data_IF_315684072434
#
_entry.id   IF_315684072434
#
_cell.length_a   1.000
_cell.length_b   1.000
_cell.length_c   1.000
_cell.angle_alpha   90.00
_cell.angle_beta   90.00
_cell.angle_gamma   90.00
#
_symmetry.space_group_name_H-M   'P 1'
#
loop_
_entity.id
_entity.type
_entity.pdbx_description
1 polymer ?
#
# COMPACT_ATOMS: atom_id res chain seq x y z
N UNK A 1 -28.22 28.69 55.18
CA UNK A 1 -29.45 27.65 54.91
C UNK A 1 -27.85 26.43 54.89
N UNK A 2 -29.05 25.01 56.12
CA UNK A 2 -27.71 24.38 57.19
C UNK A 2 -26.74 23.67 56.27
N UNK A 3 -25.76 23.24 57.08
CA UNK A 3 -24.69 22.32 57.15
C UNK A 3 -24.87 21.20 57.16
N UNK A 4 -23.90 20.23 56.60
CA UNK A 4 -23.20 19.04 57.29
C UNK A 4 -24.11 17.60 57.08
N UNK A 5 -23.34 16.64 56.18
CA UNK A 5 -23.35 15.63 56.35
C UNK A 5 -22.29 14.78 57.19
N UNK A 6 -23.05 13.92 58.17
CA UNK A 6 -22.15 13.31 59.36
C UNK A 6 -22.25 11.62 58.82
N UNK A 7 -20.87 11.51 59.20
CA UNK A 7 -20.67 10.03 59.53
C UNK A 7 -21.29 9.17 59.71
N UNK A 8 -21.48 7.65 59.81
CA UNK A 8 -22.22 6.72 60.60
C UNK A 8 -22.34 5.48 60.62
N UNK A 9 -20.42 4.73 61.25
CA UNK A 9 -21.11 3.65 61.02
C UNK A 9 -21.79 2.48 62.33
N UNK A 10 -22.46 1.63 61.76
CA UNK A 10 -22.97 0.46 62.90
C UNK A 10 -23.49 -1.04 61.84
N UNK A 11 -23.11 -2.04 62.95
CA UNK A 11 -22.62 -3.74 62.51
C UNK A 11 -24.21 -4.03 62.78
N UNK A 12 -24.56 -5.40 61.73
CA UNK A 12 -25.02 -6.33 62.58
C UNK A 12 -24.88 -8.08 61.90
N UNK A 13 -24.64 -8.60 63.17
CA UNK A 13 -24.59 -10.20 63.11
C UNK A 13 -26.19 -10.53 62.77
N UNK A 14 -26.25 -12.12 62.22
CA UNK A 14 -26.06 -13.48 62.63
C UNK A 14 -26.81 -14.22 61.98
N UNK A 15 -26.40 -15.47 61.63
CA UNK A 15 -26.95 -16.77 61.65
C UNK A 15 -29.00 -17.09 60.88
N UNK A 16 -29.45 -17.95 60.57
CA UNK A 16 -28.94 -19.57 60.61
C UNK A 16 -29.80 -20.06 58.97
N UNK A 17 -29.06 -20.88 58.71
CA UNK A 17 -29.64 -22.51 58.25
C UNK A 17 -30.24 -22.84 57.02
N UNK A 18 -30.04 -23.88 56.11
CA UNK A 18 -30.36 -25.13 55.39
C UNK A 18 -31.25 -25.14 54.84
N UNK A 19 -30.89 -25.94 53.84
CA UNK A 19 -31.25 -27.22 53.26
C UNK A 19 -30.80 -27.69 51.94
N UNK A 20 -30.02 -28.65 51.81
CA UNK A 20 -30.43 -30.07 51.93
C UNK A 20 -30.88 -30.87 50.63
N UNK A 21 -30.18 -31.44 49.45
CA UNK A 21 -30.01 -32.71 49.44
C UNK A 21 -30.01 -33.35 47.44
N UNK A 22 -29.30 -34.09 47.48
CA UNK A 22 -29.49 -35.15 46.69
C UNK A 22 -29.03 -35.17 45.26
N UNK A 23 -27.85 -35.84 44.35
CA UNK A 23 -28.09 -36.52 43.27
C UNK A 23 -28.57 -37.98 43.28
N UNK A 24 -29.00 -38.81 41.84
CA UNK A 24 -27.85 -38.96 41.10
C UNK A 24 -28.66 -39.12 39.48
N UNK A 25 -28.03 -39.70 38.61
CA UNK A 25 -27.62 -40.94 38.54
C UNK A 25 -27.15 -41.42 37.03
N UNK A 26 -26.08 -42.21 36.47
CA UNK A 26 -25.22 -42.95 35.60
C UNK A 26 -25.90 -43.41 34.62
N UNK A 27 -25.68 -43.66 33.38
CA UNK A 27 -25.38 -44.92 32.50
C UNK A 27 -26.85 -44.86 31.88
N UNK A 28 -26.54 -45.35 30.25
CA UNK A 28 -26.67 -46.62 29.59
C UNK A 28 -26.17 -46.20 27.58
N UNK A 29 -25.60 -47.06 27.53
CA UNK A 29 -25.53 -47.23 25.69
C UNK A 29 -26.29 -47.77 25.05
N UNK A 30 -26.21 -47.85 23.59
CA UNK A 30 -26.52 -48.82 22.46
C UNK A 30 -26.14 -47.86 21.29
N UNK A 31 -25.34 -47.72 20.38
CA UNK A 31 -25.54 -48.61 18.98
C UNK A 31 -26.59 -48.83 18.52
N UNK A 32 -26.21 -48.43 17.07
CA UNK A 32 -25.63 -48.47 15.70
C UNK A 32 -25.73 -47.58 14.73
N UNK A 33 -24.83 -47.29 13.41
CA UNK A 33 -24.58 -48.08 12.67
C UNK A 33 -23.33 -47.54 11.59
N UNK A 34 -22.07 -47.86 11.58
CA UNK A 34 -21.27 -47.35 10.56
C UNK A 34 -21.58 -47.87 8.96
N UNK A 35 -22.29 -46.91 7.98
CA UNK A 35 -22.18 -46.46 6.78
C UNK A 35 -20.49 -45.87 6.15
N UNK A 36 -20.15 -47.02 6.01
CA UNK A 36 -18.97 -46.70 4.77
C UNK A 36 -19.32 -46.54 3.77
N UNK A 37 -19.13 -45.13 3.31
CA UNK A 37 -18.80 -44.14 1.84
C UNK A 37 -17.36 -44.97 1.27
N UNK A 38 -17.13 -45.50 0.28
CA UNK A 38 -16.31 -45.82 0.17
C UNK A 38 -15.01 -44.94 -1.08
N UNK A 39 -14.13 -45.00 -1.26
CA UNK A 39 -13.10 -44.22 -1.63
C UNK A 39 -13.14 -45.10 -3.35
N UNK A 40 -13.90 -44.28 -4.32
CA UNK A 40 -13.63 -44.28 -5.48
C UNK A 40 -12.06 -43.48 -5.50
N UNK A 41 -11.55 -44.62 -6.65
CA UNK A 41 -10.86 -44.18 -7.30
C UNK A 41 -11.05 -43.70 -9.06
N UNK A 42 -10.53 -42.37 -8.51
CA UNK A 42 -10.34 -41.81 -10.36
C UNK A 42 -9.33 -41.33 -10.73
N UNK A 43 -9.03 -41.59 -12.09
CA UNK A 43 -7.56 -42.06 -12.74
C UNK A 43 -6.67 -40.26 -12.91
N UNK A 44 -5.45 -40.04 -11.91
CA UNK A 44 -4.81 -38.91 -12.27
C UNK A 44 -4.46 -39.33 -13.78
N UNK A 45 -4.98 -38.33 -14.43
CA UNK A 45 -4.07 -38.27 -15.87
C UNK A 45 -2.77 -37.79 -15.73
N UNK A 46 -1.32 -38.42 -15.60
CA UNK A 46 -0.37 -38.56 -15.67
C UNK A 46 -0.03 -37.55 -17.48
N UNK A 47 0.15 -36.23 -17.66
CA UNK A 47 0.21 -35.66 -19.09
C UNK A 47 1.96 -35.52 -18.45
N UNK A 48 2.40 -36.65 -18.61
CA UNK A 48 4.31 -36.30 -18.87
C UNK A 48 3.83 -35.30 -19.76
N UNK A 49 4.65 -34.39 -19.48
CA UNK A 49 4.67 -33.18 -20.39
C UNK A 49 6.42 -33.56 -20.13
N UNK A 50 7.19 -34.25 -21.19
CA UNK A 50 8.52 -34.46 -21.22
C UNK A 50 9.20 -32.75 -21.34
N UNK A 51 10.05 -32.36 -20.32
CA UNK A 51 10.69 -30.83 -21.29
C UNK A 51 12.26 -31.93 -21.93
N UNK A 52 12.16 -31.70 -23.08
CA UNK A 52 13.08 -31.88 -23.92
C UNK A 52 14.50 -30.64 -23.30
N UNK A 53 15.25 -31.12 -22.72
CA UNK A 53 16.41 -29.91 -22.37
C UNK A 53 17.17 -30.60 -23.58
N UNK A 54 16.94 -29.08 -24.28
CA UNK A 54 18.36 -29.01 -26.00
C UNK A 54 19.40 -28.48 -25.63
N UNK A 55 19.92 -29.33 -25.34
CA UNK A 55 21.68 -29.10 -24.60
C UNK A 55 22.21 -28.08 -25.82
N UNK A 56 22.46 -27.02 -25.82
CA UNK A 56 23.11 -26.12 -26.83
C UNK A 56 24.75 -26.23 -26.27
N UNK A 57 25.72 -27.05 -26.95
CA UNK A 57 27.19 -27.24 -26.98
C UNK A 57 27.78 -26.05 -27.01
N UNK A 58 28.45 -25.61 -26.47
CA UNK A 58 29.01 -24.33 -26.43
C UNK A 58 30.16 -25.08 -27.47
N UNK A 59 30.28 -24.65 -28.69
CA UNK A 59 31.31 -25.04 -29.39
C UNK A 59 32.63 -23.80 -29.54
N UNK A 60 33.70 -24.08 -28.99
CA UNK A 60 34.95 -23.00 -29.48
C UNK A 60 35.30 -23.04 -30.62
N UNK A 61 34.98 -21.23 -30.68
CA UNK A 61 35.65 -20.45 -31.85
C UNK A 61 36.14 -19.25 -31.22
N UNK A 62 37.21 -19.28 -31.17
CA UNK A 62 38.46 -17.97 -31.14
C UNK A 62 38.38 -17.33 -32.84
N UNK A 63 37.58 -16.26 -32.24
CA UNK A 63 37.69 -15.06 -33.07
C UNK A 63 38.96 -13.75 -32.59
N UNK A 64 39.68 -13.75 -34.14
CA UNK A 64 40.56 -12.61 -33.99
C UNK A 64 40.31 -11.28 -33.88
N UNK A 65 40.77 -10.43 -33.07
CA UNK A 65 40.22 -8.92 -32.93
C UNK A 65 40.68 -8.32 -34.53
N UNK A 66 39.95 -7.60 -35.03
CA UNK A 66 39.87 -6.85 -36.37
C UNK A 66 40.04 -5.58 -35.84
N UNK A 67 41.06 -4.92 -35.95
CA UNK A 67 41.16 -3.25 -35.87
C UNK A 67 40.94 -2.28 -37.51
N UNK A 68 39.80 -1.34 -36.80
CA UNK A 68 39.45 -0.58 -37.54
C UNK A 68 39.92 0.67 -37.74
N UNK A 69 40.53 1.00 -39.01
CA UNK A 69 41.13 2.26 -39.18
C UNK A 69 40.68 3.39 -39.32
N UNK A 70 40.99 4.61 -38.54
CA UNK A 70 40.93 5.50 -38.60
C UNK A 70 40.75 6.67 -39.85
N UNK A 71 39.98 7.00 -40.04
CA UNK A 71 40.26 8.09 -41.71
C UNK A 71 39.96 9.36 -41.17
N UNK A 72 41.28 10.10 -41.70
CA UNK A 72 41.14 11.46 -41.55
C UNK A 72 40.23 12.27 -42.16
N UNK A 73 39.41 13.31 -41.81
CA UNK A 73 38.86 14.68 -42.59
C UNK A 73 39.36 15.32 -43.62
N UNK A 74 39.11 15.41 -44.86
CA UNK A 74 39.64 15.97 -45.51
C UNK A 74 38.16 16.60 -45.43
N UNK A 75 38.57 18.25 -45.91
CA UNK A 75 37.42 19.46 -46.12
C UNK A 75 37.15 18.95 -47.09
N UNK A 76 35.11 18.90 -47.74
CA UNK A 76 35.06 19.23 -48.68
C UNK A 76 34.28 20.75 -48.92
N UNK A 77 33.95 21.26 -49.62
CA UNK A 77 33.32 22.64 -49.40
C UNK A 77 31.89 22.97 -50.00
N UNK A 78 30.72 22.72 -49.69
CA UNK A 78 29.50 22.20 -50.34
C UNK A 78 29.02 23.70 -50.66
N UNK A 79 28.75 23.90 -51.75
CA UNK A 79 27.79 25.34 -52.53
C UNK A 79 26.64 25.89 -51.25
N UNK A 80 26.61 26.75 -51.15
CA UNK A 80 25.40 27.62 -50.65
C UNK A 80 24.01 27.58 -51.61
N UNK A 81 23.19 26.53 -51.36
CA UNK A 81 22.05 26.88 -52.20
C UNK A 81 20.72 27.35 -51.41
N UNK A 82 20.08 28.44 -52.20
CA UNK A 82 19.31 29.41 -51.90
C UNK A 82 17.99 28.97 -51.23
N UNK A 83 17.21 29.87 -49.99
CA UNK A 83 16.75 29.65 -49.34
C UNK A 83 15.03 29.01 -50.00
N UNK A 84 14.58 27.70 -49.81
CA UNK A 84 13.17 27.07 -50.44
C UNK A 84 12.60 28.26 -49.40
N UNK A 85 11.46 28.51 -50.01
CA UNK A 85 10.27 29.30 -49.18
C UNK A 85 9.79 28.01 -48.74
N UNK A 86 9.31 28.53 -47.25
CA UNK A 86 8.45 27.56 -46.24
C UNK A 86 7.13 27.71 -47.12
N UNK A 87 6.20 26.48 -46.94
CA UNK A 87 4.75 26.09 -47.17
C UNK A 87 4.11 26.78 -46.51
N UNK A 88 2.72 27.50 -46.52
CA UNK A 88 2.48 28.28 -45.32
C UNK A 88 1.15 27.02 -45.01
N UNK A 89 1.27 25.88 -45.04
CA UNK A 89 0.43 24.79 -45.06
C UNK A 89 0.55 23.70 -43.61
N UNK A 90 1.45 24.06 -42.72
CA UNK A 90 1.81 22.85 -41.80
C UNK A 90 0.81 23.43 -40.89
N UNK A 91 -0.44 21.98 -41.28
CA UNK A 91 -1.62 22.30 -40.50
C UNK A 91 -1.25 21.97 -38.77
N UNK A 92 -2.03 23.55 -38.26
CA UNK A 92 -2.45 23.66 -36.53
C UNK A 92 -2.67 22.17 -36.05
N UNK A 93 -2.41 22.12 -34.95
CA UNK A 93 -2.78 20.78 -34.22
C UNK A 93 -3.97 20.57 -34.09
N UNK A 94 -4.77 19.40 -35.10
CA UNK A 94 -6.30 19.12 -35.23
C UNK A 94 -6.93 18.88 -33.44
N UNK A 95 -7.46 20.07 -33.23
CA UNK A 95 -8.43 20.22 -31.62
C UNK A 95 -9.05 19.06 -31.90
N UNK A 96 -8.28 17.96 -31.12
CA UNK A 96 -9.22 16.51 -30.79
C UNK A 96 -10.94 17.10 -30.89
N UNK A 97 -12.03 16.01 -31.48
CA UNK A 97 -13.02 16.68 -31.41
C UNK A 97 -13.54 15.87 -29.88
N UNK A 98 -14.05 16.68 -28.89
CA UNK A 98 -14.64 16.45 -27.92
C UNK A 98 -15.73 15.49 -28.20
N UNK A 99 -15.47 14.04 -27.74
CA UNK A 99 -16.46 12.84 -28.20
C UNK A 99 -17.67 12.84 -26.57
N UNK A 100 -18.98 13.22 -27.04
CA UNK A 100 -19.48 12.90 -26.23
C UNK A 100 -19.60 12.23 -24.52
N UNK A 101 -18.92 11.47 -24.62
CA UNK A 101 -18.39 10.48 -23.89
C UNK A 101 -17.47 11.36 -22.90
N UNK A 102 -16.51 12.25 -23.73
CA UNK A 102 -15.53 13.04 -22.85
C UNK A 102 -16.35 14.09 -22.05
N UNK A 103 -17.42 14.12 -21.83
CA UNK A 103 -18.50 15.27 -21.09
C UNK A 103 -18.43 14.70 -19.94
N UNK A 104 -18.13 15.14 -18.73
CA UNK A 104 -18.23 14.73 -16.74
C UNK A 104 -19.75 15.33 -17.08
N UNK A 105 -21.05 14.56 -16.84
CA UNK A 105 -21.79 15.76 -16.52
C UNK A 105 -22.11 16.30 -15.52
N UNK A 106 -23.12 17.20 -14.81
CA UNK A 106 -22.95 18.05 -14.00
C UNK A 106 -23.59 17.53 -12.79
N UNK A 107 -23.00 17.56 -11.64
CA UNK A 107 -23.85 17.13 -10.19
C UNK A 107 -25.07 17.94 -10.40
N UNK A 108 -26.34 16.85 -10.29
CA UNK A 108 -27.24 16.95 -9.96
C UNK A 108 -27.93 16.67 -8.66
N UNK A 109 -28.41 17.94 -7.44
CA UNK A 109 -29.34 17.22 -6.40
C UNK A 109 -28.22 16.58 -5.26
N UNK A 110 -28.50 15.65 -4.86
CA UNK A 110 -27.65 15.07 -4.29
C UNK A 110 -26.84 13.42 -4.40
N UNK A 111 -26.25 13.51 -5.82
CA UNK A 111 -25.58 12.55 -6.75
C UNK A 111 -24.57 12.74 -5.90
N UNK A 112 -23.70 11.25 -6.18
CA UNK A 112 -21.95 11.25 -5.53
C UNK A 112 -21.53 11.00 -6.66
N UNK A 113 -20.40 11.83 -7.25
CA UNK A 113 -19.41 11.31 -8.27
C UNK A 113 -18.12 10.50 -7.83
N UNK A 114 -17.55 9.63 -8.32
CA UNK A 114 -16.69 8.71 -8.10
C UNK A 114 -15.93 8.88 -9.11
N UNK A 115 -14.64 9.04 -9.46
CA UNK A 115 -13.99 9.37 -10.70
C UNK A 115 -12.22 8.47 -10.38
N UNK A 116 -12.20 7.47 -10.44
CA UNK A 116 -10.31 7.12 -10.82
C UNK A 116 -9.91 7.75 -11.81
N UNK A 117 -8.65 8.90 -11.59
CA UNK A 117 -7.94 9.49 -12.24
C UNK A 117 -6.62 8.58 -12.99
N UNK A 118 -6.20 7.59 -12.00
CA UNK A 118 -5.44 6.60 -12.38
C UNK A 118 -5.49 5.46 -11.21
N UNK A 119 -4.56 4.45 -11.28
CA UNK A 119 -4.87 3.03 -10.75
C UNK A 119 -6.14 2.22 -10.79
N UNK A 120 -6.58 2.32 -12.11
CA UNK A 120 -7.70 1.49 -12.89
C UNK A 120 -7.13 1.03 -14.21
N UNK A 121 -7.41 -0.33 -14.57
CA UNK A 121 -6.41 -1.31 -15.41
C UNK A 121 -5.38 -0.95 -15.76
N UNK A 122 -4.35 -0.54 -14.43
CA UNK A 122 -3.13 -0.57 -14.39
C UNK A 122 -2.62 -0.88 -13.20
N UNK A 123 -1.19 -0.75 -13.37
CA UNK A 123 -0.45 -0.86 -11.71
C UNK A 123 0.12 0.51 -11.16
N UNK A 124 0.11 1.22 -10.10
CA UNK A 124 0.05 2.08 -10.24
C UNK A 124 -0.19 3.67 -10.14
N UNK A 125 0.10 4.60 -9.90
CA UNK A 125 -0.66 6.09 -10.61
C UNK A 125 -2.08 5.94 -9.59
N UNK A 126 -1.96 5.50 -8.44
CA UNK A 126 -3.48 5.28 -7.88
C UNK A 126 -3.44 7.24 -7.26
N UNK A 127 -5.15 7.52 -7.94
CA UNK A 127 -6.01 9.00 -7.31
C UNK A 127 -7.41 8.06 -7.43
N UNK A 128 -8.00 8.36 -7.01
CA UNK A 128 -9.26 8.30 -6.55
C UNK A 128 -10.47 9.28 -6.34
N UNK A 129 -11.04 10.12 -6.53
CA UNK A 129 -11.63 11.35 -5.99
C UNK A 129 -13.02 10.82 -5.97
N UNK A 130 -13.54 11.37 -4.73
CA UNK A 130 -15.26 11.33 -4.50
C UNK A 130 -15.92 12.53 -4.31
N UNK A 131 -16.60 12.65 -4.79
CA UNK A 131 -16.88 14.44 -5.57
C UNK A 131 -18.48 14.86 -4.51
N UNK A 132 -18.98 15.05 -4.05
CA UNK A 132 -20.06 15.35 -2.86
C UNK A 132 -20.42 17.10 -3.27
N UNK A 133 -21.40 17.22 -4.45
CA UNK A 133 -21.87 18.41 -4.21
C UNK A 133 -20.78 19.64 -4.46
N UNK A 134 -20.09 20.49 -3.87
CA UNK A 134 -19.29 21.38 -3.74
C UNK A 134 -17.69 20.91 -3.48
N UNK A 135 -17.73 19.90 -2.14
CA UNK A 135 -16.66 19.23 -2.10
C UNK A 135 -16.02 17.86 -2.56
N UNK A 136 -14.72 18.03 -2.82
CA UNK A 136 -13.44 17.31 -3.63
C UNK A 136 -12.72 16.68 -2.88
N UNK A 137 -12.98 15.34 -2.54
CA UNK A 137 -11.88 14.51 -1.95
C UNK A 137 -10.88 14.07 -2.71
N UNK A 138 -9.29 13.47 -2.48
CA UNK A 138 -8.78 12.89 -3.36
C UNK A 138 -8.21 12.07 -2.48
N UNK A 139 -8.50 10.69 -3.05
CA UNK A 139 -7.51 9.97 -2.16
C UNK A 139 -6.34 9.13 -3.22
N UNK A 140 -5.35 9.21 -2.69
CA UNK A 140 -3.69 9.39 -3.06
C UNK A 140 -3.76 9.67 -3.81
N UNK A 141 -2.18 10.10 -4.04
CA UNK A 141 -1.34 10.92 -5.15
C UNK A 141 -0.38 10.20 -5.94
N UNK A 142 -0.46 9.46 -6.86
CA UNK A 142 0.69 8.11 -7.14
C UNK A 142 1.19 8.38 -8.27
N UNK A 143 1.67 7.60 -8.55
CA UNK A 143 2.50 8.04 -9.90
C UNK A 143 2.93 6.19 -10.49
N UNK A 144 3.23 5.89 -11.16
CA UNK A 144 3.94 4.30 -11.88
C UNK A 144 4.87 4.65 -12.48
N UNK A 145 5.99 3.93 -12.64
CA UNK A 145 7.23 3.68 -13.09
C UNK A 145 6.83 3.64 -14.19
N UNK A 146 8.04 3.74 -15.07
CA UNK A 146 8.27 3.23 -16.71
C UNK A 146 8.47 2.20 -16.53
N UNK A 147 7.39 1.59 -18.13
CA UNK A 147 8.08 0.09 -18.23
C UNK A 147 8.92 0.19 -19.58
N UNK A 148 9.26 -0.88 -19.88
CA UNK A 148 10.71 -0.76 -21.21
C UNK A 148 9.86 -0.51 -22.53
N UNK A 149 8.37 -0.35 -22.63
CA UNK A 149 7.89 0.54 -23.41
C UNK A 149 7.68 1.88 -23.55
N UNK A 150 8.40 2.63 -22.49
CA UNK A 150 8.53 4.27 -22.29
C UNK A 150 9.77 4.61 -22.05
N UNK A 151 10.68 4.20 -23.14
CA UNK A 151 12.29 4.84 -23.03
C UNK A 151 12.36 5.85 -22.72
N UNK A 152 12.86 6.66 -21.73
CA UNK A 152 13.57 7.63 -21.37
C UNK A 152 12.36 8.58 -20.71
N UNK A 153 11.24 8.06 -20.18
CA UNK A 153 9.99 8.42 -18.81
C UNK A 153 10.65 7.76 -17.62
N UNK A 154 11.02 8.38 -16.42
CA UNK A 154 10.96 8.03 -15.35
C UNK A 154 9.63 7.55 -14.22
N UNK A 155 8.59 8.53 -14.97
CA UNK A 155 7.33 8.37 -14.28
C UNK A 155 5.84 8.58 -15.00
N UNK A 156 5.02 8.33 -14.56
CA UNK A 156 3.68 8.63 -15.74
C UNK A 156 3.12 8.80 -13.98
N UNK A 157 2.34 9.95 -14.53
CA UNK A 157 1.19 10.89 -13.72
C UNK A 157 -0.10 10.41 -14.03
N UNK A 158 -1.51 10.89 -12.95
CA UNK A 158 -2.63 11.19 -13.66
C UNK A 158 -2.67 12.36 -13.93
N UNK A 159 -3.54 12.34 -15.03
CA UNK A 159 -4.34 13.74 -15.93
C UNK A 159 -5.07 14.32 -14.71
N UNK A 160 -4.86 15.38 -14.01
CA UNK A 160 -5.50 16.30 -13.04
C UNK A 160 -5.76 17.63 -13.43
N UNK A 161 -6.31 17.02 -14.84
CA UNK A 161 -6.87 18.16 -15.88
C UNK A 161 -8.38 19.07 -15.14
N UNK A 162 -9.26 17.55 -14.65
CA UNK A 162 -10.46 18.31 -14.04
C UNK A 162 -10.50 18.62 -12.54
N UNK A 163 -8.99 18.44 -11.69
CA UNK A 163 -9.43 18.85 -10.50
C UNK A 163 -8.92 20.48 -10.87
N UNK A 164 -7.53 20.84 -11.65
CA UNK A 164 -7.28 21.81 -11.82
C UNK A 164 -8.04 23.20 -11.99
N UNK A 165 -9.16 22.30 -12.85
CA UNK A 165 -10.48 23.10 -13.25
C UNK A 165 -11.35 23.28 -12.41
N UNK A 166 -11.56 22.46 -11.31
CA UNK A 166 -12.05 22.51 -10.08
C UNK A 166 -11.63 22.76 -8.51
N UNK A 167 -10.82 23.46 -8.96
CA UNK A 167 -9.58 23.12 -7.56
C UNK A 167 -10.15 24.30 -6.61
N UNK A 168 -11.31 24.59 -6.48
CA UNK A 168 -11.99 25.50 -5.38
C UNK A 168 -12.71 25.04 -4.61
N UNK A 169 -13.49 23.28 -5.08
CA UNK A 169 -14.10 22.46 -4.51
C UNK A 169 -12.90 20.95 -3.77
N UNK A 170 -11.96 21.59 -4.26
CA UNK A 170 -10.79 20.58 -3.23
C UNK A 170 -10.76 20.75 -1.59
N UNK A 171 -11.13 19.91 -0.93
CA UNK A 171 -11.38 20.04 0.49
C UNK A 171 -10.32 19.23 1.53
N UNK A 172 -9.28 18.62 0.58
CA UNK A 172 -8.18 17.71 0.96
C UNK A 172 -7.70 16.45 -0.25
N UNK A 173 -6.49 16.17 0.02
CA UNK A 173 -5.76 14.63 0.04
C UNK A 173 -5.54 14.26 1.33
N UNK A 174 -6.46 12.72 1.02
CA UNK A 174 -6.16 11.85 2.12
C UNK A 174 -5.27 10.59 1.61
N UNK A 175 -4.36 10.27 2.07
CA UNK A 175 -3.31 9.73 1.56
C UNK A 175 -3.40 8.23 2.46
N UNK A 176 -3.56 7.16 1.85
CA UNK A 176 -4.27 5.64 2.71
C UNK A 176 -2.72 5.47 3.33
N UNK A 177 -1.25 5.06 2.31
CA UNK A 177 0.16 4.87 3.00
C UNK A 177 0.90 5.20 2.10
N UNK A 178 2.27 4.47 2.89
CA UNK A 178 3.46 5.48 2.30
C UNK A 178 4.09 4.96 1.00
N UNK A 179 3.24 3.86 0.40
CA UNK A 179 4.53 3.30 -0.94
C UNK A 179 3.76 5.04 -2.14
N UNK A 180 5.17 4.09 -2.88
CA UNK A 180 5.27 5.15 -4.28
C UNK A 180 4.56 5.81 -5.33
N UNK A 181 3.68 3.99 -5.50
CA UNK A 181 2.62 4.37 -5.94
C UNK A 181 1.18 5.19 -5.63
N UNK A 182 1.42 5.73 -4.19
CA UNK A 182 0.12 6.11 -3.52
C UNK A 182 0.54 7.45 -3.54
N UNK A 183 1.72 7.64 -3.06
CA UNK A 183 2.22 9.13 -2.70
C UNK A 183 3.33 10.06 -3.32
N UNK A 184 3.89 8.90 -4.41
CA UNK A 184 4.89 9.27 -5.62
C UNK A 184 4.87 10.82 -6.30
N UNK A 185 3.17 10.75 -7.02
CA UNK A 185 2.95 11.97 -7.75
C UNK A 185 2.89 12.98 -6.74
N UNK A 186 3.17 13.01 -5.37
CA UNK A 186 2.70 14.73 -4.64
C UNK A 186 4.00 15.65 -4.84
N UNK A 187 4.86 15.39 -4.99
CA UNK A 187 5.87 16.63 -5.75
C UNK A 187 5.21 17.33 -6.77
N UNK A 188 4.70 16.64 -7.82
CA UNK A 188 4.46 17.06 -9.43
C UNK A 188 3.20 17.67 -9.55
N UNK A 189 1.74 17.19 -8.51
CA UNK A 189 0.50 17.54 -8.75
C UNK A 189 0.20 18.33 -7.43
N UNK A 190 0.38 18.06 -5.93
CA UNK A 190 0.20 19.21 -5.25
C UNK A 190 -0.04 20.39 -5.50
N UNK A 191 1.06 21.03 -6.00
CA UNK A 191 1.02 22.74 -6.47
C UNK A 191 0.04 22.88 -7.12
N UNK A 192 -0.41 22.66 -7.71
CA UNK A 192 -1.59 22.65 -9.76
C UNK A 192 -2.51 22.54 -8.54
N UNK A 193 -2.83 21.69 -7.78
CA UNK A 193 -4.02 21.71 -7.06
C UNK A 193 -4.20 22.56 -5.80
N UNK A 194 -3.23 23.57 -5.62
CA UNK A 194 -2.86 24.38 -4.56
C UNK A 194 -2.60 24.36 -3.10
N UNK A 195 -2.09 22.87 -3.38
CA UNK A 195 -1.94 22.71 -1.79
C UNK A 195 -3.11 22.48 -1.12
N UNK A 196 -3.55 21.83 -1.41
CA UNK A 196 -4.90 21.58 -0.10
C UNK A 196 -4.05 20.70 0.79
N UNK A 197 -4.87 20.72 2.28
CA UNK A 197 -4.38 19.94 3.55
C UNK A 197 -4.37 18.59 2.96
N UNK A 198 -2.93 17.84 3.30
CA UNK A 198 -2.88 16.73 3.31
C UNK A 198 -2.94 15.80 4.47
N UNK A 199 -4.03 15.05 4.78
CA UNK A 199 -4.14 14.09 6.02
C UNK A 199 -3.02 12.68 5.65
N UNK A 200 -2.37 12.06 6.38
CA UNK A 200 -2.04 10.92 6.07
C UNK A 200 -1.59 10.62 7.73
N UNK A 201 -1.61 8.84 8.28
CA UNK A 201 -0.95 8.69 9.37
C UNK A 201 0.85 9.29 9.54
N UNK A 202 1.42 8.93 10.74
CA UNK A 202 2.34 9.35 11.06
C UNK A 202 3.35 9.19 10.12
N UNK A 203 3.89 8.10 10.19
CA UNK A 203 4.80 7.03 9.18
C UNK A 203 4.69 7.63 7.70
N UNK A 204 3.15 7.41 7.49
CA UNK A 204 3.48 7.83 5.54
C UNK A 204 3.73 9.69 5.52
N UNK A 205 3.77 10.17 6.28
CA UNK A 205 4.08 11.62 6.54
C UNK A 205 5.19 11.93 6.72
N UNK A 206 5.96 11.24 7.00
CA UNK A 206 7.53 11.04 6.96
C UNK A 206 7.85 11.01 5.77
N UNK A 207 7.62 9.52 5.23
CA UNK A 207 7.90 9.67 4.03
C UNK A 207 7.53 10.82 2.90
N UNK A 208 6.80 10.78 3.08
CA UNK A 208 6.07 12.72 2.24
C UNK A 208 7.25 13.41 2.10
N UNK A 209 7.37 13.90 4.08
CA UNK A 209 8.24 14.64 3.89
C UNK A 209 9.78 14.40 3.42
N UNK A 210 10.10 13.25 3.61
CA UNK A 210 11.35 12.92 3.03
C UNK A 210 11.62 13.29 1.38
N UNK A 211 10.37 12.85 1.02
CA UNK A 211 10.35 13.07 -0.44
C UNK A 211 10.27 14.65 -0.94
N UNK A 212 9.84 15.19 -0.12
CA UNK A 212 10.07 16.81 -0.43
C UNK A 212 11.36 17.13 -0.36
N UNK A 213 12.06 16.82 0.27
CA UNK A 213 13.48 17.34 0.74
C UNK A 213 13.81 17.04 -0.81
N UNK A 214 13.42 16.43 -1.56
CA UNK A 214 14.17 16.30 -3.34
C UNK A 214 13.63 17.70 -3.90
N UNK A 215 12.59 18.15 -3.52
CA UNK A 215 11.85 19.18 -4.39
C UNK A 215 11.71 20.77 -3.23
N UNK A 216 12.90 21.04 -3.11
CA UNK A 216 13.41 22.37 -1.80
C UNK A 216 12.48 23.39 -2.31
N UNK A 217 12.38 23.85 -3.89
CA UNK A 217 11.42 24.87 -4.17
C UNK A 217 10.46 24.67 -4.27
N UNK A 218 9.64 23.59 -4.00
CA UNK A 218 7.95 23.61 -4.18
C UNK A 218 7.69 24.19 -2.57
N UNK A 219 6.41 24.94 -2.08
CA UNK A 219 5.66 25.03 -1.10
C UNK A 219 5.66 23.88 0.01
N UNK A 220 5.90 24.20 1.23
CA UNK A 220 5.65 23.25 1.88
C UNK A 220 4.14 22.61 2.23
N UNK A 221 4.11 21.53 2.12
CA UNK A 221 2.87 21.25 2.59
C UNK A 221 2.02 20.97 3.64
N UNK A 222 0.94 21.43 3.69
CA UNK A 222 0.31 21.54 4.97
C UNK A 222 -0.34 19.97 5.18
N UNK A 223 0.70 19.27 5.83
CA UNK A 223 0.50 17.57 6.79
C UNK A 223 -0.02 18.02 8.00
N UNK A 224 -1.49 17.11 7.88
CA UNK A 224 -2.45 16.83 9.14
C UNK A 224 -2.49 15.63 9.40
N UNK A 225 -2.02 14.90 10.61
CA UNK A 225 -1.79 13.31 11.30
C UNK A 225 -3.06 13.09 11.10
N UNK A 226 -3.51 12.07 11.11
CA UNK A 226 -5.05 11.39 11.38
C UNK A 226 -4.36 9.90 11.94
N UNK A 227 -5.47 9.69 12.96
CA UNK A 227 -5.42 7.94 13.14
C UNK A 227 -6.82 7.23 12.76
N UNK A 228 -6.78 5.69 12.94
CA UNK A 228 -7.96 5.29 13.03
C UNK A 228 -8.30 5.56 14.45
N UNK A 229 -9.71 5.76 13.83
CA UNK A 229 -11.14 6.00 14.40
C UNK A 229 -11.22 7.45 14.95
N UNK A 230 -10.65 7.87 14.49
CA UNK A 230 -11.29 9.53 14.17
C UNK A 230 -11.57 9.83 13.07
N UNK A 231 -12.15 11.06 13.28
CA UNK A 231 -13.25 11.41 12.26
C UNK A 231 -13.44 13.05 12.11
N UNK A 232 -12.70 13.65 10.67
CA UNK A 232 -13.38 14.73 10.19
C UNK A 232 -13.75 15.02 9.64
N UNK A 233 -14.52 16.95 9.81
CA UNK A 233 -15.36 17.09 9.03
C UNK A 233 -14.47 18.52 7.82
N UNK A 234 -14.79 17.69 6.55
CA UNK A 234 -14.15 18.36 5.34
C UNK A 234 -15.33 18.85 4.78
N UNK A 235 -15.71 20.32 4.55
CA UNK A 235 -17.24 20.94 3.72
C UNK A 235 -17.73 21.02 4.48
N UNK A 236 -18.95 19.72 3.90
CA UNK A 236 -19.88 19.38 4.50
C UNK A 236 -19.86 17.67 4.64
N UNK A 237 -18.95 17.37 4.05
CA UNK A 237 -18.77 16.07 4.22
C UNK A 237 -17.59 15.04 5.85
N UNK A 238 -18.56 13.92 6.33
CA UNK A 238 -17.41 13.39 7.32
C UNK A 238 -17.06 12.43 6.64
N UNK A 239 -15.82 12.44 7.41
CA UNK A 239 -14.79 11.23 6.81
C UNK A 239 -14.17 10.37 8.41
N UNK A 240 -13.96 9.23 8.03
CA UNK A 240 -13.61 8.18 8.94
C UNK A 240 -12.61 8.01 8.84
N UNK A 241 -11.46 7.04 9.64
CA UNK A 241 -9.94 6.15 9.11
C UNK A 241 -10.52 5.21 10.37
N UNK A 242 -9.81 4.17 9.43
CA UNK A 242 -9.70 2.66 10.13
C UNK A 242 -8.83 2.12 10.06
N UNK A 243 -7.56 1.47 10.50
CA UNK A 243 -6.74 0.39 10.23
C UNK A 243 -6.59 -0.52 8.99
N UNK A 244 -5.86 -0.45 8.61
CA UNK A 244 -6.33 -1.60 7.80
C UNK A 244 -4.42 -1.98 7.38
N UNK A 245 -4.53 -3.86 7.63
CA UNK A 245 -3.34 -4.79 7.37
C UNK A 245 -2.62 -4.64 5.84
N UNK A 246 -1.16 -3.65 6.00
CA UNK A 246 -0.40 -4.15 4.55
C UNK A 246 0.88 -4.30 4.48
N UNK A 247 2.02 -4.44 4.03
CA UNK A 247 3.32 -4.18 3.87
C UNK A 247 4.33 -2.98 4.34
N UNK A 248 3.03 -1.89 4.36
CA UNK A 248 4.26 -0.96 5.23
C UNK A 248 3.55 -0.41 6.59
N UNK A 249 3.88 0.21 7.64
CA UNK A 249 3.21 0.62 8.72
C UNK A 249 2.39 1.88 8.75
N UNK A 250 1.32 2.18 9.01
CA UNK A 250 0.32 3.05 8.75
C UNK A 250 -0.48 2.83 7.61
N UNK A 251 -0.60 1.94 7.29
CA UNK A 251 -1.46 1.93 5.98
C UNK A 251 -2.89 1.71 7.07
N UNK A 252 -3.94 3.23 6.16
CA UNK A 252 -5.24 3.15 6.88
C UNK A 252 -6.30 3.00 5.70
N UNK A 253 -7.74 2.84 5.96
CA UNK A 253 -8.62 2.84 4.73
C UNK A 253 -9.51 4.30 5.14
N UNK A 254 -10.14 4.36 4.60
CA UNK A 254 -11.33 5.90 5.00
C UNK A 254 -12.52 5.39 4.22
N UNK A 255 -13.59 6.00 5.76
CA UNK A 255 -15.28 5.77 5.07
C UNK A 255 -15.82 7.39 4.80
N UNK A 256 -16.42 7.94 3.62
CA UNK A 256 -16.83 9.09 3.07
C UNK A 256 -18.18 8.91 3.56
N UNK A 257 -18.51 9.70 4.50
CA UNK A 257 -20.12 9.50 5.23
C UNK A 257 -21.15 10.48 4.04
N UNK A 258 -21.55 9.81 3.06
CA UNK A 258 -23.00 10.19 2.66
C UNK A 258 -24.71 10.21 2.49
N UNK A 259 -25.28 10.97 2.46
CA UNK A 259 -27.01 10.62 2.63
C UNK A 259 -27.20 9.73 2.16
N UNK A 260 -26.49 8.66 1.22
CA UNK A 260 -27.21 7.16 0.46
C UNK A 260 -26.07 6.10 1.07
N UNK A 261 -25.26 6.35 2.51
CA UNK A 261 -24.78 5.41 3.03
C UNK A 261 -23.25 6.12 2.75
N UNK A 262 -22.31 5.13 3.18
CA UNK A 262 -20.95 5.22 3.10
C UNK A 262 -20.01 4.56 2.26
N UNK A 263 -19.11 5.24 1.65
CA UNK A 263 -18.36 4.81 0.74
C UNK A 263 -17.54 4.60 1.14
N UNK A 264 -16.61 3.12 1.13
CA UNK A 264 -15.63 2.63 2.12
C UNK A 264 -14.36 2.44 0.86
N UNK A 265 -13.24 3.05 1.47
CA UNK A 265 -12.22 3.06 0.52
C UNK A 265 -10.72 2.20 1.09
N UNK A 266 -10.39 1.14 0.64
CA UNK A 266 -9.44 0.45 1.46
C UNK A 266 -7.78 0.50 1.45
N UNK A 267 -7.68 1.47 0.32
CA UNK A 267 -6.31 1.54 -0.18
C UNK A 267 -5.91 0.23 -0.66
N UNK A 268 -4.59 -0.21 -0.20
CA UNK A 268 -3.93 -1.38 -0.86
C UNK A 268 -4.21 -2.22 0.82
N UNK A 269 -4.40 -3.58 0.78
CA UNK A 269 -5.13 -4.26 1.93
C UNK A 269 -4.39 -5.90 1.57
N UNK A 270 -4.65 -6.47 2.78
CA UNK A 270 -3.84 -7.64 2.94
C UNK A 270 -4.86 -7.83 4.25
N UNK A 271 -4.99 -9.27 4.15
CA UNK A 271 -5.99 -10.10 5.35
C UNK A 271 -4.75 -10.33 6.32
N UNK A 272 -4.40 -10.16 7.61
CA UNK A 272 -3.65 -11.13 8.73
C UNK A 272 -4.82 -12.26 8.80
N UNK A 273 -4.44 -13.57 8.89
CA UNK A 273 -4.98 -15.01 8.61
C UNK A 273 -4.46 -16.47 9.19
N UNK A 274 -4.76 -17.02 10.03
CA UNK A 274 -3.97 -18.09 9.94
C UNK A 274 -4.48 -19.22 8.51
N UNK A 275 -4.36 -20.06 7.80
CA UNK A 275 -4.73 -21.24 7.18
C UNK A 275 -6.08 -20.35 6.24
N UNK A 276 -6.08 -18.82 6.33
CA UNK A 276 -7.48 -18.85 5.69
C UNK A 276 -8.38 -18.37 6.28
N UNK A 277 -8.22 -18.39 7.84
CA UNK A 277 -9.06 -18.27 8.70
C UNK A 277 -8.37 -16.57 9.43
N UNK A 278 -9.55 -15.40 9.27
CA UNK A 278 -8.64 -14.03 9.77
C UNK A 278 -8.87 -14.17 11.02
N UNK A 279 -7.61 -13.48 11.62
CA UNK A 279 -7.23 -12.76 12.80
C UNK A 279 -8.34 -12.00 13.61
N UNK A 280 -8.35 -12.25 15.09
CA UNK A 280 -9.84 -11.98 15.83
C UNK A 280 -9.36 -10.04 15.73
N UNK A 281 -8.61 -9.94 15.55
CA UNK A 281 -8.15 -7.91 14.60
C UNK A 281 -8.99 -7.46 13.86
N UNK A 282 -8.97 -8.87 12.67
CA UNK A 282 -9.25 -8.30 11.37
C UNK A 282 -10.81 -8.60 11.86
N UNK A 283 -11.56 -9.90 11.76
CA UNK A 283 -12.88 -10.07 12.33
C UNK A 283 -13.16 -8.66 12.81
N UNK A 284 -13.17 -8.11 14.13
CA UNK A 284 -13.25 -7.14 14.91
C UNK A 284 -13.50 -5.84 13.58
N UNK A 285 -12.47 -5.38 13.32
CA UNK A 285 -12.12 -4.23 12.32
C UNK A 285 -13.01 -4.05 11.22
N UNK A 286 -13.07 -5.29 10.50
CA UNK A 286 -14.26 -5.69 9.34
C UNK A 286 -15.31 -5.97 9.59
N UNK A 287 -15.99 -6.38 10.44
CA UNK A 287 -17.17 -6.51 11.10
C UNK A 287 -17.26 -5.06 11.48
N UNK A 288 -16.89 -4.50 12.59
CA UNK A 288 -17.48 -3.55 13.15
C UNK A 288 -17.77 -2.56 11.82
N UNK A 289 -16.79 -2.22 10.82
CA UNK A 289 -17.45 -1.73 9.48
C UNK A 289 -18.48 -2.35 8.75
N UNK A 290 -19.07 -3.53 8.48
CA UNK A 290 -19.97 -4.11 8.06
C UNK A 290 -21.01 -3.89 8.12
N UNK A 291 -21.19 -3.60 10.10
CA UNK A 291 -22.54 -3.10 10.58
C UNK A 291 -22.92 -1.58 10.18
N UNK A 292 -21.73 -0.96 9.50
CA UNK A 292 -22.45 0.41 9.14
C UNK A 292 -23.21 0.40 7.65
N UNK A 293 -24.14 1.80 7.69
CA UNK A 293 -25.14 1.52 6.25
C UNK A 293 -23.67 1.92 5.32
N UNK A 294 -23.02 1.11 4.24
CA UNK A 294 -22.10 1.40 3.64
C UNK A 294 -23.06 0.56 2.26
N UNK A 295 -23.08 1.88 1.33
CA UNK A 295 -23.44 1.81 -0.08
C UNK A 295 -22.32 1.72 -0.93
N UNK A 296 -20.82 1.75 -0.86
CA UNK A 296 -19.84 1.12 -1.95
C UNK A 296 -18.55 1.03 -1.34
N UNK A 297 -17.65 -0.36 -1.48
CA UNK A 297 -16.54 -0.56 -1.73
C UNK A 297 -15.25 -0.46 -2.79
N UNK A 298 -14.45 0.12 -2.27
CA UNK A 298 -13.24 0.59 -3.21
C UNK A 298 -12.75 -0.54 -2.52
N UNK A 299 -12.34 -1.42 -3.30
CA UNK A 299 -11.32 -2.35 -2.97
C UNK A 299 -10.53 -2.93 -4.03
N UNK A 300 -9.45 -3.06 -2.90
CA UNK A 300 -7.70 -3.51 -4.46
C UNK A 300 -7.96 -4.81 -4.80
N UNK A 301 -7.80 -4.63 -5.99
CA UNK A 301 -8.02 -5.77 -7.05
C UNK A 301 -6.63 -6.16 -7.60
N UNK A 302 -5.76 -5.93 -6.74
CA UNK A 302 -4.07 -6.48 -7.58
C UNK A 302 -3.57 -7.77 -7.48
N UNK A 303 -4.68 -8.78 -6.73
CA UNK A 303 -4.03 -10.30 -6.40
C UNK A 303 -5.53 -10.54 -7.00
N UNK A 304 -6.74 -10.04 -7.58
CA UNK A 304 -7.90 -10.89 -7.38
C UNK A 304 -8.08 -11.97 -8.31
N UNK A 305 -7.28 -11.97 -9.47
CA UNK A 305 -6.84 -13.36 -10.14
C UNK A 305 -5.97 -14.66 -9.43
N UNK A 306 -5.58 -14.22 -8.26
CA UNK A 306 -5.02 -15.37 -7.91
C UNK A 306 -5.91 -15.74 -6.63
N UNK A 307 -6.75 -16.95 -6.93
CA UNK A 307 -7.55 -18.10 -5.79
C UNK A 307 -6.52 -18.28 -4.70
N UNK A 308 -7.69 -18.01 -3.29
CA UNK A 308 -7.17 -18.54 -2.15
C UNK A 308 -6.13 -17.25 -1.20
N UNK A 309 -5.91 -17.92 -0.63
CA UNK A 309 -4.82 -16.63 0.42
C UNK A 309 -3.35 -16.93 0.31
N UNK A 310 -2.37 -15.59 0.58
CA UNK A 310 -1.10 -15.34 0.74
C UNK A 310 -0.62 -16.21 2.02
N UNK A 311 0.69 -16.11 2.18
CA UNK A 311 0.93 -17.17 3.16
C UNK A 311 0.99 -15.83 4.60
N UNK A 312 0.52 -16.21 5.20
CA UNK A 312 0.71 -15.41 6.61
C UNK A 312 1.82 -14.90 6.86
N UNK A 313 1.63 -13.51 7.28
CA UNK A 313 3.03 -12.85 8.21
C UNK A 313 3.65 -13.90 8.90
N UNK A 314 3.42 -14.17 10.33
CA UNK A 314 3.74 -15.37 11.04
C UNK A 314 4.40 -16.80 10.48
N UNK A 315 3.95 -17.28 9.20
CA UNK A 315 4.54 -18.40 8.69
C UNK A 315 6.26 -17.69 8.21
N UNK A 316 6.00 -16.55 7.79
CA UNK A 316 6.99 -15.67 6.56
C UNK A 316 8.33 -15.56 8.06
N UNK A 317 7.60 -14.76 8.90
CA UNK A 317 8.75 -14.51 9.85
C UNK A 317 9.13 -15.45 10.71
N UNK A 318 8.34 -16.93 10.84
CA UNK A 318 8.92 -17.96 11.43
C UNK A 318 9.86 -18.42 10.43
N UNK A 319 9.86 -18.78 9.08
CA UNK A 319 10.67 -19.43 8.38
C UNK A 319 11.99 -18.07 8.10
N UNK A 320 11.87 -17.10 8.44
CA UNK A 320 13.01 -15.31 7.88
C UNK A 320 14.12 -16.20 9.35
N UNK A 321 13.45 -16.22 10.74
CA UNK A 321 13.78 -16.51 12.25
C UNK A 321 14.61 -17.68 11.91
N UNK A 322 14.03 -19.06 11.42
CA UNK A 322 15.07 -19.99 11.12
C UNK A 322 16.12 -19.81 10.17
N UNK A 323 15.95 -19.46 9.03
CA UNK A 323 17.47 -19.06 8.05
C UNK A 323 18.36 -18.28 8.79
N UNK A 324 17.62 -16.70 9.40
CA UNK A 324 18.97 -16.29 10.11
C UNK A 324 19.33 -16.87 11.12
N UNK A 325 18.58 -18.10 11.83
CA UNK A 325 19.65 -18.18 13.19
C UNK A 325 20.21 -19.47 12.70
N UNK A 326 20.01 -20.59 11.49
CA UNK A 326 20.63 -21.19 10.58
C UNK A 326 21.96 -21.31 10.12
N UNK A 327 21.83 -19.80 9.39
CA UNK A 327 22.78 -19.68 8.87
C UNK A 327 24.29 -19.73 9.00
N UNK A 328 25.01 -20.33 8.74
CA UNK A 328 26.62 -20.90 9.52
C UNK A 328 27.32 -19.47 9.17
N UNK A 329 27.49 -18.69 8.46
CA UNK A 329 28.44 -17.57 8.25
C UNK A 329 27.38 -16.50 6.93
N UNK A 330 28.22 -15.64 6.52
CA UNK A 330 27.60 -14.12 6.34
C UNK A 330 26.40 -14.48 5.19
N UNK A 331 25.12 -13.95 5.73
CA UNK A 331 23.59 -14.24 5.03
C UNK A 331 23.63 -13.09 4.06
N UNK A 332 23.20 -12.92 2.96
CA UNK A 332 22.73 -11.95 2.00
C UNK A 332 21.02 -12.00 2.01
N UNK A 333 20.76 -10.90 2.37
CA UNK A 333 18.92 -10.96 1.77
C UNK A 333 19.05 -9.84 1.05
N UNK A 334 18.07 -10.37 -0.38
CA UNK A 334 17.28 -9.03 -1.28
C UNK A 334 16.19 -9.22 -1.00
N UNK A 335 15.51 -7.86 -0.75
CA UNK A 335 14.27 -7.82 -0.37
C UNK A 335 13.84 -6.10 -0.85
N UNK A 336 12.52 -5.71 -1.40
CA UNK A 336 12.51 -4.52 -1.20
C UNK A 336 12.46 -3.33 -0.77
N UNK A 337 12.49 -2.59 -0.79
CA UNK A 337 12.72 -1.36 0.39
C UNK A 337 11.43 -0.84 1.23
N UNK A 338 10.26 -0.81 0.04
CA UNK A 338 8.83 -0.74 0.20
C UNK A 338 8.17 -1.59 1.27
N UNK A 339 8.89 -3.02 1.73
CA UNK A 339 8.17 -3.81 3.01
C UNK A 339 8.72 -3.54 3.83
N UNK A 340 8.83 -2.45 5.07
CA UNK A 340 9.18 -2.12 5.80
C UNK A 340 8.74 -2.70 6.70
N UNK A 341 7.62 -3.50 7.45
CA UNK A 341 7.39 -4.31 8.12
C UNK A 341 8.38 -5.47 7.97
N UNK A 342 8.49 -6.18 7.04
CA UNK A 342 9.71 -7.26 6.71
C UNK A 342 10.92 -6.89 6.97
N UNK A 343 11.50 -5.47 6.70
CA UNK A 343 12.92 -5.10 7.12
C UNK A 343 12.74 -5.02 8.47
N UNK A 344 12.00 -3.94 9.41
CA UNK A 344 12.01 -4.13 10.94
C UNK A 344 11.99 -5.48 11.55
N UNK A 345 11.16 -6.66 10.70
CA UNK A 345 11.36 -7.92 11.65
C UNK A 345 12.68 -8.69 11.22
N UNK A 346 13.44 -8.40 9.89
CA UNK A 346 14.60 -8.83 9.67
C UNK A 346 15.86 -8.21 10.77
N UNK A 347 15.77 -7.02 11.30
CA UNK A 347 16.67 -6.21 12.06
C UNK A 347 16.15 -6.91 13.67
N UNK A 348 14.99 -7.27 14.17
CA UNK A 348 15.02 -7.85 15.06
C UNK A 348 15.17 -9.18 15.59
N UNK A 349 15.16 -9.88 14.62
CA UNK A 349 15.47 -11.40 14.68
C UNK A 349 17.13 -10.96 14.58
N UNK A 350 17.73 -10.69 13.65
CA UNK A 350 19.32 -10.09 13.93
C UNK A 350 19.80 -10.09 15.22
N UNK A 351 19.29 -8.85 15.82
CA UNK A 351 20.06 -8.94 17.12
C UNK A 351 19.26 -9.40 18.24
N UNK A 352 18.29 -10.64 18.05
CA UNK A 352 17.71 -11.33 19.33
C UNK A 352 18.89 -12.48 18.95
N UNK A 353 19.72 -12.98 17.78
CA UNK A 353 20.99 -13.94 17.52
C UNK A 353 22.29 -13.35 17.49
N UNK A 354 21.91 -12.32 18.04
CA UNK A 354 23.77 -11.31 18.58
C UNK A 354 24.23 -10.84 16.89
N UNK A 355 23.32 -10.88 15.62
CA UNK A 355 23.84 -10.90 14.08
C UNK A 355 24.08 -9.70 14.12
N UNK A 356 24.50 -9.07 13.08
CA UNK A 356 25.24 -7.69 12.83
C UNK A 356 24.71 -7.36 11.32
N UNK A 357 23.55 -6.05 11.40
CA UNK A 357 23.18 -5.90 10.00
C UNK A 357 24.20 -4.70 9.02
N UNK A 358 24.13 -5.03 8.25
CA UNK A 358 25.01 -3.93 7.03
C UNK A 358 24.02 -3.71 6.05
N UNK A 359 23.64 -2.30 5.64
CA UNK A 359 22.29 -1.97 4.99
C UNK A 359 23.14 -1.64 3.78
N UNK A 360 21.90 -2.34 2.37
CA UNK A 360 22.95 -1.60 1.14
C UNK A 360 21.79 -0.92 0.30
N UNK A 361 21.86 0.20 -1.03
CA UNK A 361 20.64 0.87 -1.37
C UNK A 361 20.37 2.20 -0.69
N UNK A 362 20.13 3.41 -1.52
CA UNK A 362 19.81 4.46 -0.35
C UNK A 362 18.23 4.57 0.06
N UNK A 363 17.28 3.86 -0.66
CA UNK A 363 15.95 3.52 -0.07
C UNK A 363 16.01 2.96 0.78
N UNK A 364 16.83 1.61 1.22
CA UNK A 364 16.79 1.03 2.31
C UNK A 364 17.38 1.59 3.53
N UNK A 365 18.49 2.50 3.30
CA UNK A 365 19.03 3.29 4.05
C UNK A 365 18.06 4.49 4.72
N UNK A 366 17.66 4.91 3.68
CA UNK A 366 16.41 6.20 4.36
C UNK A 366 15.29 5.72 4.88
N UNK A 367 14.48 4.13 4.61
CA UNK A 367 13.72 3.78 5.10
C UNK A 367 13.59 3.33 6.61
N UNK A 368 15.10 2.60 7.14
CA UNK A 368 15.69 2.52 8.30
C UNK A 368 15.53 3.53 8.86
N UNK A 369 16.08 4.62 8.66
CA UNK A 369 16.16 5.97 9.66
C UNK A 369 15.06 6.50 9.56
N UNK A 370 13.15 6.93 8.53
CA UNK A 370 12.13 6.97 8.90
C UNK A 370 11.86 5.73 9.82
N UNK A 371 11.99 4.75 10.10
CA UNK A 371 11.62 4.00 10.81
C UNK A 371 12.05 4.33 12.53
N UNK A 372 13.37 4.56 12.32
CA UNK A 372 13.69 5.13 13.93
C UNK A 372 13.08 6.22 14.27
N UNK A 373 13.09 7.47 13.42
CA UNK A 373 12.30 8.58 13.52
C UNK A 373 10.92 8.62 14.11
N UNK A 374 10.07 7.48 13.66
CA UNK A 374 8.85 7.28 14.03
C UNK A 374 8.47 5.78 14.85
N UNK A 375 9.70 6.11 15.72
CA UNK A 375 10.06 4.82 16.66
C UNK A 375 9.70 3.40 16.51
N UNK A 376 9.51 2.61 15.18
CA UNK A 376 9.12 2.03 15.00
C UNK A 376 10.40 0.63 15.14
N UNK A 377 11.30 1.12 15.42
CA UNK A 377 12.82 0.37 16.11
C UNK A 377 13.53 1.30 16.02
N UNK A 378 14.34 0.93 17.28
CA UNK A 378 15.01 1.15 18.83
C UNK A 378 16.06 0.07 18.57
N UNK A 379 17.24 0.13 17.46
CA UNK A 379 18.16 -1.11 17.38
C UNK A 379 19.21 -0.69 17.90
N UNK A 380 19.80 -1.57 18.97
CA UNK A 380 21.06 -1.43 19.60
C UNK A 380 22.23 -0.98 19.12
N UNK A 381 23.46 0.02 19.64
CA UNK A 381 24.34 0.84 19.28
C UNK A 381 25.27 -0.06 18.43
N UNK A 382 25.05 -1.37 18.82
CA UNK A 382 25.88 -2.14 18.21
C UNK A 382 25.27 -3.24 16.94
N UNK A 383 24.32 -2.59 16.59
CA UNK A 383 23.37 -3.74 15.34
C UNK A 383 23.98 -3.61 14.61
N UNK A 384 24.06 -1.86 13.63
CA UNK A 384 24.70 -1.76 12.56
C UNK A 384 25.77 -1.29 12.32
N UNK A 385 26.77 -2.25 11.41
CA UNK A 385 27.98 -1.89 11.57
C UNK A 385 28.56 -1.58 10.23
N UNK A 386 29.51 -0.71 9.74
CA UNK A 386 30.31 -0.44 8.76
C UNK A 386 30.73 -1.76 7.84
N UNK A 387 30.62 -1.42 5.90
CA UNK A 387 31.18 -2.46 5.24
C UNK A 387 32.04 -3.19 5.31
N UNK A 388 33.04 -2.03 6.11
CA UNK A 388 34.67 -2.50 6.20
C UNK A 388 34.97 -3.11 7.57
N UNK A 389 33.83 -3.12 8.85
CA UNK A 389 33.72 -3.98 10.12
C UNK A 389 33.77 -5.51 9.78
N UNK A 390 33.10 -5.53 8.80
CA UNK A 390 32.68 -7.16 8.53
C UNK A 390 33.76 -7.72 7.91
N UNK A 391 35.08 -7.53 7.38
CA UNK A 391 35.82 -8.44 6.94
C UNK A 391 36.56 -9.38 8.04
#
# INVERSE_FOLDING_TARGET
>A
MTENEKTGKTQHGSRTASTSRRAPRAAVKQSATTRKVGHGDAPASHSKRTYTTTKRQLSDTRTRAKRVPVKTASRVVRKMGSPKRRDPGAGAPKRREVKKHDIIPPITGDNIRIIPLGGVEEVGKNMTIVENKDDIFIFDVGFQFSEDETPGIDYILPDTKYLEENKHKIRGAIITHGHLDHVGGIPYIMDKLGNPPLYSRDFTSLIIKKRQEEFPHLPPLDIKIVEPGQRIKLGSTMLKFFAVTHSIPDAMGIIVETPHGNIVISGDLRLEHDAGIPSEKEEKNWGEISKQNNLLFIGDSTNAENPGFSVSDSIIFANLEKIIKEAPSRLIIGTFASQVERMIKIIEICEKYNKKVITEGRSMKTNIEISKIAGLIKPKDDTFIQAQEAS
#
